data_IF_672140422096
#
_entry.id   IF_672140422096
#
_cell.length_a   1.000
_cell.length_b   1.000
_cell.length_c   1.000
_cell.angle_alpha   90.00
_cell.angle_beta   90.00
_cell.angle_gamma   90.00
#
_symmetry.space_group_name_H-M   'P 1'
#
loop_
_entity.id
_entity.type
_entity.pdbx_description
1 polymer ?
#
# COMPACT_ATOMS: atom_id res chain seq x y z
N UNK A 1 -5.11 39.35 -16.62
CA UNK A 1 -4.73 38.06 -17.28
C UNK A 1 -3.65 37.23 -16.46
N UNK A 2 -3.72 37.83 -14.83
CA UNK A 2 -3.30 37.09 -13.99
C UNK A 2 -3.78 36.11 -13.08
N UNK A 3 -5.60 35.63 -13.40
CA UNK A 3 -6.53 34.88 -12.85
C UNK A 3 -6.37 33.14 -13.16
N UNK A 4 -5.43 33.44 -14.56
CA UNK A 4 -5.75 31.58 -14.96
C UNK A 4 -4.23 31.20 -14.55
N UNK A 5 -3.30 31.92 -14.09
CA UNK A 5 -1.71 31.48 -13.94
C UNK A 5 -1.60 30.53 -12.90
N UNK A 6 -2.40 31.25 -11.35
CA UNK A 6 -2.68 31.02 -10.37
C UNK A 6 -3.21 29.60 -9.81
N UNK A 7 -4.42 29.18 -10.85
CA UNK A 7 -4.62 28.08 -10.64
C UNK A 7 -4.53 26.85 -11.42
N UNK A 8 -3.66 27.28 -12.13
CA UNK A 8 -2.46 26.15 -12.36
C UNK A 8 -1.57 26.11 -11.56
N UNK A 9 -0.86 26.89 -10.76
CA UNK A 9 -0.01 26.53 -9.69
C UNK A 9 -0.17 25.39 -8.75
N UNK A 10 -1.39 25.90 -8.13
CA UNK A 10 -2.17 25.40 -7.27
C UNK A 10 -2.54 23.58 -7.57
N UNK A 11 -2.64 23.31 -9.00
CA UNK A 11 -2.88 21.76 -9.08
C UNK A 11 -1.19 20.95 -9.26
N UNK A 12 -0.46 21.79 -8.76
CA UNK A 12 0.82 21.30 -9.28
C UNK A 12 1.49 20.55 -7.61
N UNK A 13 0.38 20.59 -7.03
CA UNK A 13 0.99 19.59 -5.33
C UNK A 13 0.78 18.29 -5.90
N UNK A 14 1.53 17.36 -6.71
CA UNK A 14 1.11 16.11 -7.42
C UNK A 14 0.44 15.02 -6.24
N UNK A 15 -0.31 15.02 -5.85
CA UNK A 15 -0.99 14.27 -4.78
C UNK A 15 -0.74 12.72 -5.95
N UNK A 16 0.62 12.35 -5.13
CA UNK A 16 1.21 10.83 -5.13
C UNK A 16 0.15 10.09 -4.48
N UNK A 17 0.02 9.09 -5.20
CA UNK A 17 -0.14 7.50 -4.60
C UNK A 17 0.78 6.93 -4.23
N UNK A 18 0.65 6.10 -2.88
CA UNK A 18 1.55 5.27 -2.50
C UNK A 18 0.85 4.67 -1.98
N UNK A 19 1.60 2.84 -1.61
CA UNK A 19 1.07 1.95 -0.86
C UNK A 19 2.14 1.29 -0.10
N UNK A 20 1.47 1.29 1.07
CA UNK A 20 2.25 0.62 1.98
C UNK A 20 1.66 -1.09 2.22
N UNK A 21 2.84 -1.48 2.12
CA UNK A 21 2.68 -3.40 2.50
C UNK A 21 2.77 -3.22 4.11
N UNK A 22 1.73 -3.99 4.52
CA UNK A 22 2.33 -4.55 5.64
C UNK A 22 2.02 -6.02 5.84
N UNK A 23 2.82 -6.22 6.40
CA UNK A 23 2.82 -8.16 7.31
C UNK A 23 1.97 -7.77 8.47
N UNK A 24 0.89 -8.85 9.26
CA UNK A 24 0.38 -8.61 10.30
C UNK A 24 0.37 -9.99 10.69
N UNK A 25 0.08 -10.16 12.17
CA UNK A 25 -0.18 -11.71 12.88
C UNK A 25 -1.48 -12.16 12.26
N UNK A 26 -2.04 -13.43 12.47
CA UNK A 26 -2.82 -14.25 12.20
C UNK A 26 -4.58 -13.08 12.41
N UNK A 27 -5.13 -13.77 11.45
CA UNK A 27 -6.40 -13.09 12.16
C UNK A 27 -7.17 -12.33 13.27
N UNK A 28 -7.82 -10.89 12.57
CA UNK A 28 -8.32 -10.08 13.20
C UNK A 28 -7.68 -9.17 14.75
N UNK A 29 -6.16 -9.66 14.97
CA UNK A 29 -5.59 -8.99 15.44
C UNK A 29 -4.60 -8.32 15.07
N UNK A 30 -5.18 -6.92 15.11
CA UNK A 30 -4.45 -5.58 14.72
C UNK A 30 -3.08 -5.31 15.14
N UNK A 31 -2.77 -6.18 15.98
CA UNK A 31 -1.79 -5.99 17.54
C UNK A 31 -0.47 -5.76 16.98
N UNK A 32 0.57 -6.67 16.18
CA UNK A 32 0.99 -6.37 15.39
C UNK A 32 1.21 -6.03 13.53
N UNK A 33 1.63 -4.89 13.58
CA UNK A 33 1.91 -4.66 11.75
C UNK A 33 3.31 -4.22 11.62
N UNK A 34 3.78 -5.51 10.71
CA UNK A 34 4.88 -4.77 10.42
C UNK A 34 4.73 -4.45 9.20
N UNK A 35 5.78 -3.51 8.67
CA UNK A 35 6.08 -2.46 7.85
C UNK A 35 6.68 -3.09 6.52
N UNK A 36 7.15 -3.66 5.26
CA UNK A 36 7.61 -4.45 4.59
C UNK A 36 7.94 -3.27 3.38
N UNK A 37 7.32 -2.61 3.12
CA UNK A 37 7.22 -1.40 2.01
C UNK A 37 6.64 -0.43 1.69
N UNK A 38 7.02 0.75 1.63
CA UNK A 38 6.14 1.94 0.77
C UNK A 38 6.37 1.78 -1.18
N UNK A 39 5.63 1.82 -1.29
CA UNK A 39 5.93 1.57 -3.12
C UNK A 39 5.33 2.68 -3.94
N UNK A 40 5.57 2.83 -4.98
CA UNK A 40 4.55 3.30 -5.64
C UNK A 40 3.36 3.06 -6.57
N UNK A 41 3.43 1.41 -6.53
CA UNK A 41 2.22 0.31 -6.72
C UNK A 41 2.05 -0.51 -6.11
N UNK A 42 0.66 -1.61 -6.40
CA UNK A 42 0.45 -2.61 -5.86
C UNK A 42 1.55 -3.39 -6.33
N UNK A 43 2.21 -4.06 -7.47
CA UNK A 43 2.73 -4.67 -7.99
C UNK A 43 4.17 -4.40 -7.42
N UNK A 44 4.66 -3.66 -6.92
CA UNK A 44 6.03 -3.91 -6.04
C UNK A 44 5.68 -4.35 -4.67
N UNK A 45 4.31 -3.91 -4.20
CA UNK A 45 4.50 -4.55 -2.65
C UNK A 45 3.93 -5.97 -2.98
N UNK A 46 3.23 -6.80 -4.18
CA UNK A 46 3.11 -7.93 -4.50
C UNK A 46 4.21 -9.07 -4.82
N UNK A 47 5.43 -8.18 -5.24
CA UNK A 47 7.09 -8.61 -5.15
C UNK A 47 7.77 -8.59 -3.94
N UNK A 48 7.68 -8.06 -3.03
CA UNK A 48 8.11 -7.85 -1.58
C UNK A 48 7.39 -8.78 -0.97
N UNK A 49 6.18 -9.04 -1.14
CA UNK A 49 5.39 -9.79 -0.48
C UNK A 49 5.67 -11.13 -0.60
N UNK A 50 5.94 -12.19 -2.00
CA UNK A 50 6.49 -12.96 -2.61
C UNK A 50 7.65 -13.24 -1.83
N UNK A 51 9.01 -12.27 -2.60
CA UNK A 51 9.83 -12.58 -1.56
C UNK A 51 10.14 -12.45 -0.20
N UNK A 52 9.02 -12.06 0.92
CA UNK A 52 9.21 -12.46 2.32
C UNK A 52 8.29 -13.84 2.22
N UNK A 53 7.39 -14.12 1.65
CA UNK A 53 7.44 -15.45 1.16
C UNK A 53 5.69 -15.53 1.56
N UNK A 54 5.06 -14.88 1.09
CA UNK A 54 3.60 -14.96 0.62
C UNK A 54 3.18 -16.19 -0.45
N UNK A 55 2.13 -16.62 0.03
CA UNK A 55 1.63 -17.55 -0.88
C UNK A 55 0.92 -17.42 -2.19
N UNK A 56 0.77 -17.80 -3.34
CA UNK A 56 0.10 -17.62 -4.50
C UNK A 56 -1.20 -17.17 -4.16
N UNK A 57 -1.93 -18.13 -2.97
CA UNK A 57 -3.23 -17.60 -2.71
C UNK A 57 -3.12 -15.62 -2.40
N UNK A 58 -2.21 -16.06 -1.37
CA UNK A 58 -2.14 -14.45 -0.74
C UNK A 58 -1.94 -12.96 -2.05
N UNK A 59 -1.19 -14.00 -2.48
CA UNK A 59 -0.79 -12.48 -4.20
C UNK A 59 -2.10 -12.55 -4.56
N UNK A 60 -2.86 -13.46 -5.11
CA UNK A 60 -3.96 -12.93 -5.51
C UNK A 60 -5.29 -12.60 -4.61
N UNK A 61 -4.99 -12.42 -3.58
CA UNK A 61 -5.99 -11.65 -2.65
C UNK A 61 -5.48 -10.24 -2.26
N UNK A 62 -4.51 -10.30 -2.33
CA UNK A 62 -3.61 -8.52 -2.60
C UNK A 62 -3.98 -7.90 -3.95
N UNK A 63 -4.32 -8.52 -4.82
CA UNK A 63 -3.95 -7.82 -6.15
C UNK A 63 -5.80 -7.53 -6.27
N UNK A 64 -6.45 -8.53 -5.47
CA UNK A 64 -8.14 -8.17 -4.93
C UNK A 64 -8.30 -6.59 -4.79
N UNK A 65 -9.80 -6.64 -5.04
CA UNK A 65 -10.18 -5.16 -4.41
C UNK A 65 -9.78 -4.64 -2.95
N UNK A 66 -9.81 -5.38 -1.94
CA UNK A 66 -9.53 -5.17 -0.70
C UNK A 66 -8.55 -5.07 -0.03
N UNK A 67 -7.27 -5.68 -1.61
CA UNK A 67 -5.53 -5.46 -1.11
C UNK A 67 -5.34 -6.09 0.04
N UNK A 68 -6.05 -7.26 0.97
CA UNK A 68 -5.50 -7.92 1.89
C UNK A 68 -5.76 -9.13 1.95
N UNK A 69 -4.94 -10.16 1.97
CA UNK A 69 -5.31 -11.66 1.95
C UNK A 69 -4.98 -12.53 3.14
N UNK A 70 -5.75 -13.08 3.03
CA UNK A 70 -6.09 -14.09 4.77
C UNK A 70 -4.70 -15.06 4.68
N UNK A 71 -4.79 -15.66 5.72
CA UNK A 71 -3.96 -16.47 6.95
C UNK A 71 -3.89 -17.78 5.47
N UNK A 72 -3.18 -18.43 5.50
CA UNK A 72 -3.48 -19.93 4.69
C UNK A 72 -3.26 -20.89 5.43
N UNK A 73 -3.54 -22.24 4.71
CA UNK A 73 -2.84 -23.44 5.52
C UNK A 73 -1.69 -23.47 5.67
N UNK A 74 -0.48 -22.82 4.72
CA UNK A 74 0.95 -22.74 5.18
C UNK A 74 1.24 -21.42 6.12
N UNK A 75 0.43 -20.26 6.35
CA UNK A 75 1.19 -19.24 6.78
C UNK A 75 0.30 -19.04 7.91
N UNK A 76 0.81 -18.26 8.50
CA UNK A 76 0.01 -17.47 9.75
C UNK A 76 0.25 -16.08 10.17
N UNK A 77 0.21 -15.98 8.97
CA UNK A 77 -0.03 -14.07 8.82
C UNK A 77 -0.92 -13.87 7.48
N UNK A 78 -0.99 -12.59 7.34
CA UNK A 78 -1.73 -11.83 6.77
C UNK A 78 -0.71 -10.39 6.23
N UNK A 79 -1.56 -10.16 4.83
CA UNK A 79 -0.73 -9.47 3.89
C UNK A 79 -1.73 -8.03 3.92
N UNK A 80 -1.40 -7.02 4.35
CA UNK A 80 -2.10 -6.00 3.60
C UNK A 80 -1.91 -4.48 2.87
N UNK A 81 -2.64 -3.85 2.26
CA UNK A 81 -1.62 -2.78 1.51
C UNK A 81 -2.98 -1.74 1.35
N UNK A 82 -2.23 -0.59 2.36
CA UNK A 82 -2.83 0.55 2.55
C UNK A 82 -2.40 1.48 1.86
N UNK A 83 -3.78 2.39 0.85
CA UNK A 83 -3.14 3.14 -0.36
C UNK A 83 -2.98 4.83 0.71
N UNK A 84 -1.77 5.38 0.74
CA UNK A 84 -2.16 6.87 1.58
C UNK A 84 -1.75 7.71 -0.09
N UNK A 85 -2.06 8.86 0.24
CA UNK A 85 -2.20 10.00 -1.01
C UNK A 85 -0.84 11.05 -0.16
N UNK A 86 -0.32 10.95 -0.64
CA UNK A 86 1.27 12.24 -0.37
C UNK A 86 0.62 13.54 -0.70
N UNK A 87 0.49 14.13 0.32
CA UNK A 87 0.48 15.81 -0.08
C UNK A 87 1.55 16.33 0.28
N UNK A 88 2.72 16.40 -1.06
CA UNK A 88 4.47 17.45 -0.80
C UNK A 88 3.95 18.63 0.80
N UNK A 89 2.91 19.44 0.16
CA UNK A 89 2.74 20.34 0.87
C UNK A 89 3.05 20.43 2.46
N UNK A 90 3.13 19.02 3.38
CA UNK A 90 3.28 18.61 4.85
C UNK A 90 4.84 17.86 4.74
N UNK A 91 5.62 17.67 3.93
CA UNK A 91 7.18 17.64 4.07
C UNK A 91 7.33 18.63 3.73
N UNK A 92 8.09 19.35 4.51
CA UNK A 92 8.70 20.42 4.78
C UNK A 92 10.50 20.07 4.55
#
# INVERSE_FOLDING_TARGET
MWGTITNQLNNRIMAKKVYALYRTDKWHTYVSRELLVVAGSIRRCCKVAKDDGATKEQIEDLRGYRHQSQCTNETDYEYDIDTYTLNESLIS
#
